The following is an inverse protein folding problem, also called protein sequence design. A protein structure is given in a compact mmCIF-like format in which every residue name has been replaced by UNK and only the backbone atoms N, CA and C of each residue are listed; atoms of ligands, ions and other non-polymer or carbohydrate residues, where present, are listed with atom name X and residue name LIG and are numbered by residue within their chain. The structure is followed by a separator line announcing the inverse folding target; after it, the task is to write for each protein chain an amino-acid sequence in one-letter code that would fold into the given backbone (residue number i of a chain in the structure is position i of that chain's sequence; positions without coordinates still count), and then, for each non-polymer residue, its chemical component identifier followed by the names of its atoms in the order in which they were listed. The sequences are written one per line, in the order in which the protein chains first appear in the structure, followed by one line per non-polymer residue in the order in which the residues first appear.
data_IF_629746451094
#
_entry.id   IF_629746451094
#
_cell.length_a   1.000
_cell.length_b   1.000
_cell.length_c   1.000
_cell.angle_alpha   90.00
_cell.angle_beta   90.00
_cell.angle_gamma   90.00
#
_symmetry.space_group_name_H-M   'P 1'
#
loop_
_entity.id
_entity.type
_entity.pdbx_description
1 polymer ?
#
# COMPACT_ATOMS: atom_id res chain seq x y z
N UNK A 1 -32.42 -44.65 6.56
CA UNK A 1 -31.31 -45.31 7.77
C UNK A 1 -30.32 -44.27 6.85
N UNK A 2 -29.61 -43.17 7.52
CA UNK A 2 -28.34 -42.85 7.01
C UNK A 2 -27.36 -43.62 6.90
N UNK A 3 -26.85 -43.90 5.64
CA UNK A 3 -25.44 -44.23 5.20
C UNK A 3 -24.06 -44.10 5.98
N UNK A 4 -23.47 -44.42 6.60
CA UNK A 4 -21.97 -44.35 7.40
C UNK A 4 -21.30 -42.88 6.14
N UNK A 5 -21.52 -42.94 4.76
CA UNK A 5 -21.00 -42.35 4.11
C UNK A 5 -21.68 -40.62 4.42
N UNK A 6 -22.79 -40.82 4.49
CA UNK A 6 -23.90 -39.95 4.81
C UNK A 6 -23.07 -38.87 6.63
N UNK A 7 -23.24 -39.79 7.36
CA UNK A 7 -22.96 -38.95 8.67
C UNK A 7 -21.54 -38.03 8.17
N UNK A 8 -20.74 -39.47 8.28
CA UNK A 8 -18.94 -39.22 7.47
C UNK A 8 -18.37 -37.32 7.09
N UNK A 9 -19.54 -37.85 5.91
CA UNK A 9 -19.43 -36.62 5.03
C UNK A 9 -20.11 -35.48 5.49
N UNK A 10 -21.52 -35.63 6.45
CA UNK A 10 -21.92 -34.55 6.74
C UNK A 10 -20.67 -33.79 7.43
N UNK A 11 -20.47 -33.83 8.46
CA UNK A 11 -18.93 -33.58 9.84
C UNK A 11 -17.97 -33.17 8.68
N UNK A 12 -17.09 -33.36 7.49
CA UNK A 12 -16.54 -32.54 6.93
C UNK A 12 -17.27 -31.27 6.53
N UNK A 13 -18.23 -31.49 5.88
CA UNK A 13 -18.88 -30.53 5.26
C UNK A 13 -18.76 -29.04 5.56
N UNK A 14 -19.44 -29.56 6.87
CA UNK A 14 -19.21 -28.39 8.21
C UNK A 14 -18.05 -28.02 8.79
N UNK A 15 -16.76 -29.06 8.34
CA UNK A 15 -15.58 -28.43 9.19
C UNK A 15 -14.83 -27.50 7.90
N UNK A 16 -15.74 -27.64 5.96
CA UNK A 16 -15.19 -27.35 4.97
C UNK A 16 -15.52 -25.49 4.77
N UNK A 17 -17.27 -26.02 5.49
CA UNK A 17 -17.99 -24.47 5.74
C UNK A 17 -17.81 -23.60 6.78
N UNK A 18 -16.98 -24.12 7.93
CA UNK A 18 -16.59 -23.25 8.86
C UNK A 18 -15.16 -22.74 8.07
N UNK A 19 -14.17 -23.65 7.55
CA UNK A 19 -12.81 -22.84 7.42
C UNK A 19 -13.20 -21.69 5.87
N UNK A 20 -13.96 -21.93 4.99
CA UNK A 20 -14.69 -20.68 4.03
C UNK A 20 -14.70 -19.83 5.18
N UNK A 21 -16.30 -19.91 6.01
CA UNK A 21 -16.56 -19.13 6.66
C UNK A 21 -15.24 -18.00 7.24
N UNK A 22 -14.53 -18.54 7.78
CA UNK A 22 -13.45 -17.80 8.44
C UNK A 22 -12.00 -16.88 7.52
N UNK A 23 -12.35 -17.94 6.52
CA UNK A 23 -11.32 -17.31 5.17
C UNK A 23 -12.18 -16.00 4.64
N UNK A 24 -13.80 -15.82 4.43
CA UNK A 24 -14.11 -15.10 3.92
C UNK A 24 -14.15 -13.42 4.94
N UNK A 25 -14.47 -14.51 5.99
CA UNK A 25 -14.48 -13.24 7.51
C UNK A 25 -12.84 -12.11 7.37
N UNK A 26 -11.72 -13.37 7.32
CA UNK A 26 -10.76 -12.44 7.12
C UNK A 26 -10.01 -12.27 6.08
N UNK A 27 -11.32 -12.51 4.66
CA UNK A 27 -10.61 -11.60 3.88
C UNK A 27 -11.28 -10.06 4.00
N UNK A 28 -12.45 -10.07 4.41
CA UNK A 28 -13.01 -9.08 4.61
C UNK A 28 -12.55 -8.13 5.89
N UNK A 29 -12.24 -8.70 6.93
CA UNK A 29 -11.76 -8.15 7.47
C UNK A 29 -9.98 -7.46 7.32
N UNK A 30 -9.19 -8.14 6.20
CA UNK A 30 -7.91 -7.33 5.25
C UNK A 30 -8.49 -6.59 4.52
N UNK A 31 -9.53 -6.57 4.14
CA UNK A 31 -9.43 -5.56 2.94
C UNK A 31 -9.79 -4.38 3.52
N UNK A 32 -11.07 -4.55 4.05
CA UNK A 32 -10.97 -3.71 5.17
C UNK A 32 -10.39 -2.66 5.99
N UNK A 33 -9.06 -3.51 6.54
CA UNK A 33 -8.11 -2.56 7.59
C UNK A 33 -7.30 -2.30 6.16
N UNK A 34 -6.86 -2.82 5.05
CA UNK A 34 -5.94 -2.52 3.91
C UNK A 34 -6.56 -1.01 3.28
N UNK A 35 -7.70 -1.16 3.52
CA UNK A 35 -8.57 -0.13 2.43
C UNK A 35 -8.31 1.37 3.52
N UNK A 36 -8.81 1.16 4.89
CA UNK A 36 -8.30 1.95 5.69
C UNK A 36 -7.06 2.83 6.02
N UNK A 37 -5.70 1.51 5.68
CA UNK A 37 -4.52 1.87 5.50
C UNK A 37 -3.98 2.60 4.45
N UNK A 38 -4.55 2.13 3.26
CA UNK A 38 -4.25 2.95 2.23
C UNK A 38 -4.62 4.46 2.14
N UNK A 39 -6.22 4.50 2.34
CA UNK A 39 -6.52 5.80 2.30
C UNK A 39 -5.75 6.93 3.66
N UNK A 40 -5.33 6.26 4.61
CA UNK A 40 -4.35 7.11 5.67
C UNK A 40 -2.89 7.75 5.14
N UNK A 41 -2.52 6.52 3.79
CA UNK A 41 -0.86 6.81 3.65
C UNK A 41 -1.39 7.74 2.04
N UNK A 42 -2.49 7.70 1.40
CA UNK A 42 -2.75 8.25 0.39
C UNK A 42 -2.33 7.45 -0.63
N UNK A 43 -2.37 6.20 -0.98
CA UNK A 43 -2.05 4.79 -1.58
C UNK A 43 -4.03 4.89 -2.46
N UNK A 44 -4.09 4.47 -3.44
CA UNK A 44 -5.01 3.94 -4.59
C UNK A 44 -5.74 2.91 -3.93
N UNK A 45 -6.78 3.43 -2.33
CA UNK A 45 -6.76 1.78 -1.75
C UNK A 45 -7.81 1.34 -2.46
N UNK A 46 -8.78 1.71 -3.64
CA UNK A 46 -9.24 0.66 -4.36
C UNK A 46 -8.37 -0.69 -5.18
N UNK A 47 -7.11 0.49 -5.89
CA UNK A 47 -6.30 -0.65 -6.59
C UNK A 47 -6.17 -1.66 -5.80
N UNK A 48 -5.34 -1.50 -4.76
CA UNK A 48 -5.28 -2.27 -3.83
C UNK A 48 -6.15 -3.44 -3.10
N UNK A 49 -7.19 -3.21 -2.98
CA UNK A 49 -8.33 -3.81 -2.61
C UNK A 49 -8.89 -4.72 -3.66
N UNK A 50 -8.82 -4.34 -5.15
CA UNK A 50 -9.18 -5.17 -5.85
C UNK A 50 -8.67 -5.96 -6.20
N UNK A 51 -7.19 -5.65 -6.21
CA UNK A 51 -6.14 -6.87 -6.24
C UNK A 51 -5.75 -7.81 -5.37
N UNK A 52 -6.37 -7.47 -4.27
CA UNK A 52 -6.38 -8.35 -2.74
C UNK A 52 -7.08 -9.35 -3.11
N UNK A 53 -8.28 -8.93 -3.97
CA UNK A 53 -9.78 -9.60 -3.89
C UNK A 53 -9.47 -10.67 -5.32
N UNK A 54 -9.02 -10.05 -6.38
CA UNK A 54 -8.76 -10.61 -7.51
C UNK A 54 -7.65 -11.57 -7.13
N UNK A 55 -6.43 -11.56 -6.84
CA UNK A 55 -5.83 -12.56 -6.29
C UNK A 55 -6.13 -13.89 -5.35
N UNK A 56 -6.83 -13.45 -4.50
CA UNK A 56 -7.70 -14.16 -3.35
C UNK A 56 -8.54 -15.30 -4.00
N UNK A 57 -9.24 -14.61 -4.70
CA UNK A 57 -10.51 -15.06 -6.20
C UNK A 57 -9.67 -16.22 -6.90
N UNK A 58 -8.49 -16.14 -7.35
CA UNK A 58 -7.72 -16.73 -8.54
C UNK A 58 -6.93 -17.65 -7.45
N UNK A 59 -6.00 -17.54 -6.49
CA UNK A 59 -5.17 -17.99 -6.14
C UNK A 59 -5.03 -18.56 -4.51
N UNK A 60 -6.58 -17.93 -4.39
CA UNK A 60 -6.97 -18.92 -2.90
C UNK A 60 -5.88 -17.74 -2.18
N UNK A 61 -5.54 -18.55 -0.67
CA UNK A 61 -4.90 -18.01 0.71
C UNK A 61 -3.41 -18.07 0.03
N UNK A 62 -3.08 -18.48 -1.21
CA UNK A 62 -2.07 -18.37 -1.44
C UNK A 62 -1.43 -16.80 -2.59
N UNK A 63 -2.47 -16.84 -2.70
CA UNK A 63 -3.30 -14.88 -3.73
C UNK A 63 -3.43 -13.89 -2.37
N UNK A 64 -3.76 -14.40 -1.21
CA UNK A 64 -4.37 -13.56 -0.18
C UNK A 64 -2.82 -12.80 0.59
N UNK A 65 -2.12 -14.11 0.53
CA UNK A 65 -0.50 -13.48 1.51
C UNK A 65 0.28 -12.94 0.43
N UNK A 66 0.30 -13.33 -1.01
CA UNK A 66 1.21 -12.63 -1.64
C UNK A 66 0.96 -10.88 -1.64
N UNK A 67 -0.25 -10.64 -1.76
CA UNK A 67 -0.29 -9.33 -2.39
C UNK A 67 -0.53 -8.43 -0.93
N UNK A 68 -1.11 -9.26 0.38
CA UNK A 68 -0.77 -9.01 1.37
C UNK A 68 0.58 -8.14 2.10
N UNK A 69 1.72 -9.00 1.48
CA UNK A 69 2.73 -8.70 1.88
C UNK A 69 3.30 -7.87 0.86
N UNK A 70 2.98 -7.91 -0.21
CA UNK A 70 3.47 -6.89 -1.23
C UNK A 70 2.98 -5.54 -0.59
N UNK A 71 1.64 -5.49 -0.31
CA UNK A 71 1.24 -4.36 0.21
C UNK A 71 2.18 -3.56 1.52
N UNK A 72 2.97 -4.93 2.32
CA UNK A 72 3.18 -4.67 3.80
C UNK A 72 4.62 -3.97 3.32
N UNK A 73 5.49 -4.28 1.80
CA UNK A 73 6.37 -3.79 1.71
C UNK A 73 6.16 -2.48 1.38
N UNK A 74 5.14 -2.05 0.24
CA UNK A 74 5.15 -0.68 -0.22
C UNK A 74 4.87 0.16 0.50
N UNK A 75 3.97 -0.23 1.83
CA UNK A 75 3.48 0.59 2.78
C UNK A 75 4.87 1.62 3.63
N UNK A 76 5.60 0.64 3.90
CA UNK A 76 6.69 1.20 3.92
C UNK A 76 7.39 2.30 3.65
N UNK A 77 7.58 2.21 2.60
CA UNK A 77 7.41 3.43 1.81
C UNK A 77 6.84 4.65 1.84
N UNK A 78 5.85 4.76 2.24
CA UNK A 78 4.66 5.66 2.23
C UNK A 78 4.21 5.88 3.75
N UNK A 79 5.01 6.96 4.18
CA UNK A 79 4.31 6.85 5.81
C UNK A 79 3.00 7.78 6.42
N UNK A 80 2.68 7.70 7.32
CA UNK A 80 1.19 8.21 7.40
C UNK A 80 1.02 9.94 7.62
N UNK A 81 0.30 10.01 6.32
CA UNK A 81 0.22 11.38 6.36
C UNK A 81 1.50 12.53 5.90
N UNK A 82 2.41 11.50 5.46
CA UNK A 82 3.37 11.77 4.53
C UNK A 82 3.37 12.58 3.29
N UNK A 83 3.33 13.95 2.81
CA UNK A 83 3.19 14.16 1.81
C UNK A 83 3.04 12.80 0.44
N UNK A 84 2.75 12.57 -0.51
CA UNK A 84 3.26 11.89 -1.42
C UNK A 84 5.23 11.63 -1.61
N UNK A 85 5.55 10.53 -1.72
CA UNK A 85 7.22 10.64 -2.31
C UNK A 85 6.99 11.44 -3.80
N UNK A 86 7.82 12.72 -4.14
CA UNK A 86 7.57 13.93 -4.97
C UNK A 86 8.72 12.98 -6.21
N UNK A 87 7.44 11.83 -6.84
CA UNK A 87 7.49 11.39 -7.85
C UNK A 87 6.97 11.46 -9.00
N UNK A 88 6.12 11.69 -9.26
CA UNK A 88 5.18 11.68 -10.47
C UNK A 88 3.95 12.98 -10.54
N UNK A 89 4.78 14.08 -10.68
CA UNK A 89 4.19 15.34 -10.75
C UNK A 89 5.31 16.40 -11.00
N UNK A 90 5.41 17.33 -11.92
CA UNK A 90 6.03 18.16 -12.30
C UNK A 90 5.70 19.40 -11.50
N UNK A 91 5.41 19.51 -10.65
CA UNK A 91 5.18 20.51 -9.63
C UNK A 91 5.06 19.66 -7.98
N UNK A 92 5.96 18.87 -7.77
CA UNK A 92 6.30 19.01 -6.17
C UNK A 92 6.07 19.87 -5.43
N UNK A 93 6.21 19.78 -4.07
CA UNK A 93 6.44 21.19 -3.44
C UNK A 93 7.61 21.08 -3.22
N UNK A 94 8.16 22.37 -3.62
CA UNK A 94 9.52 23.23 -2.91
C UNK A 94 9.99 22.40 -1.82
N UNK A 95 11.05 21.42 -1.70
CA UNK A 95 11.26 21.56 -0.17
C UNK A 95 11.85 22.76 0.24
N UNK A 96 11.00 22.82 1.93
CA UNK A 96 11.63 23.84 2.58
C UNK A 96 12.73 23.93 3.07
N UNK A 97 13.59 24.31 2.17
CA UNK A 97 15.12 24.18 2.21
C UNK A 97 15.15 25.12 3.14
N UNK A 98 16.13 24.84 4.29
CA UNK A 98 17.16 25.38 4.79
C UNK A 98 17.88 26.34 4.26
N UNK A 99 17.50 27.72 3.80
CA UNK A 99 18.21 28.46 2.48
C UNK A 99 19.30 28.46 2.95
N UNK A 100 20.47 27.92 1.83
CA UNK A 100 21.92 27.45 2.32
C UNK A 100 22.30 29.15 2.53
N UNK A 101 23.49 29.53 2.99
CA UNK A 101 24.75 30.67 2.71
C UNK A 101 24.09 31.69 1.82
N UNK A 102 24.20 32.87 1.70
CA UNK A 102 24.51 33.77 0.47
C UNK A 102 25.64 33.20 -0.08
N UNK A 103 25.68 33.34 -1.87
CA UNK A 103 26.72 32.41 -2.59
C UNK A 103 28.01 33.27 -2.12
N UNK A 104 29.48 32.84 -1.79
CA UNK A 104 30.43 33.47 -1.51
C UNK A 104 31.03 33.99 -2.50
N UNK A 105 30.70 34.13 -3.71
CA UNK A 105 31.39 34.55 -5.48
C UNK A 105 30.37 35.90 -4.59
N UNK A 106 29.32 35.99 -5.39
CA UNK A 106 27.99 36.72 -5.96
C UNK A 106 27.31 37.53 -4.74
N UNK A 107 27.48 37.22 -3.38
CA UNK A 107 26.53 37.72 -2.00
C UNK A 107 24.80 37.03 -2.46
N UNK A 108 24.42 36.89 -3.37
CA UNK A 108 23.03 36.48 -3.62
C UNK A 108 22.61 35.33 -3.03
N UNK A 109 21.04 35.40 -3.02
CA UNK A 109 20.32 34.13 -2.21
C UNK A 109 20.77 32.94 -3.57
N UNK A 110 21.27 31.67 -3.18
CA UNK A 110 20.99 31.08 -4.25
C UNK A 110 19.97 30.34 -4.62
N UNK A 111 19.89 29.85 -6.04
CA UNK A 111 18.81 29.31 -6.38
C UNK A 111 18.64 27.32 -6.50
N UNK A 112 17.66 27.11 -6.36
CA UNK A 112 17.37 25.50 -6.68
C UNK A 112 17.20 25.08 -7.58
N UNK A 113 18.10 24.04 -8.36
CA UNK A 113 17.54 23.84 -9.64
C UNK A 113 17.08 21.76 -9.77
N UNK A 114 16.13 21.76 -9.93
CA UNK A 114 15.22 20.40 -9.44
C UNK A 114 16.12 19.55 -10.57
N UNK A 115 16.87 20.22 -11.77
CA UNK A 115 17.26 19.20 -12.66
C UNK A 115 18.76 18.35 -11.94
N UNK A 116 19.34 19.04 -11.29
CA UNK A 116 20.86 18.62 -10.78
C UNK A 116 20.41 18.39 -9.25
N UNK A 117 19.44 18.54 -8.40
CA UNK A 117 19.32 18.77 -6.85
C UNK A 117 20.57 19.02 -6.44
N UNK A 118 20.80 20.30 -6.83
CA UNK A 118 21.46 20.80 -6.24
C UNK A 118 21.20 22.72 -6.21
N UNK A 119 22.03 23.56 -5.66
CA UNK A 119 22.03 24.98 -5.23
C UNK A 119 23.12 25.94 -6.65
N UNK A 120 22.60 26.51 -7.01
CA UNK A 120 23.18 27.02 -8.06
C UNK A 120 23.61 28.86 -7.92
N UNK A 121 24.20 30.13 -8.07
CA UNK A 121 24.50 31.17 -7.62
C UNK A 121 23.77 31.53 -8.85
N UNK A 122 22.54 32.21 -9.02
CA UNK A 122 21.97 32.86 -10.24
C UNK A 122 23.18 34.19 -10.63
N UNK A 123 23.16 33.58 -12.05
CA UNK A 123 24.19 34.71 -12.51
C UNK A 123 23.37 36.32 -12.57
#
# INVERSE_FOLDING_TARGET
MATAFQILGAEWLVFVLGICLIGIVALVFGALWMYRDAQGRRLDATVWVVLLVIATLLTGIIGFVIVFVIYLVVRESHPIGGGMPMAYGPYGPVPTEVVPAPCPVCGRPMVWYPQYQRWYCPS
#
